data_IF_843503633478
#
_entry.id   IF_843503633478
#
_cell.length_a   1.000
_cell.length_b   1.000
_cell.length_c   1.000
_cell.angle_alpha   90.00
_cell.angle_beta   90.00
_cell.angle_gamma   90.00
#
_symmetry.space_group_name_H-M   'P 1'
#
loop_
_entity.id
_entity.type
_entity.pdbx_description
1 polymer ?
#
# COMPACT_ATOMS: atom_id res chain seq x y z
N UNK A 1 5.45 -3.86 -25.97
CA UNK A 1 3.82 -3.77 -24.99
C UNK A 1 2.92 -3.51 -25.40
N UNK A 2 2.84 -1.30 -25.11
CA UNK A 2 1.71 -0.37 -24.87
C UNK A 2 0.87 -0.52 -26.41
N UNK A 3 2.01 -0.82 -27.60
CA UNK A 3 1.50 -0.52 -28.95
C UNK A 3 1.42 -1.61 -29.76
N UNK A 4 2.33 -2.86 -29.42
CA UNK A 4 2.19 -4.35 -29.37
C UNK A 4 0.68 -5.03 -28.74
N UNK A 5 0.01 -4.53 -27.71
CA UNK A 5 -1.06 -5.03 -27.08
C UNK A 5 0.01 -5.85 -26.15
N UNK A 6 -1.32 -6.06 -25.35
CA UNK A 6 -1.32 -6.83 -24.13
C UNK A 6 -2.65 -7.88 -23.94
N UNK A 7 -2.01 -9.54 -24.13
CA UNK A 7 -3.06 -10.36 -23.33
C UNK A 7 -3.85 -10.16 -22.30
N UNK A 8 -5.17 -9.81 -21.97
CA UNK A 8 -6.06 -10.05 -21.00
C UNK A 8 -6.23 -11.06 -20.05
N UNK A 9 -5.28 -10.94 -19.02
CA UNK A 9 -5.55 -12.05 -17.80
C UNK A 9 -6.61 -12.26 -17.17
N UNK A 10 -6.76 -12.81 -15.86
CA UNK A 10 -8.01 -13.41 -15.26
C UNK A 10 -8.04 -12.08 -14.16
N UNK A 11 -7.18 -11.66 -13.44
CA UNK A 11 -7.00 -10.32 -13.39
C UNK A 11 -7.18 -9.31 -13.67
N UNK A 12 -6.44 -8.86 -14.52
CA UNK A 12 -6.94 -7.27 -15.26
C UNK A 12 -8.48 -7.70 -16.27
N UNK A 13 -9.01 -8.68 -16.10
CA UNK A 13 -10.52 -9.39 -17.22
C UNK A 13 -11.40 -8.88 -15.67
N UNK A 14 -11.24 -9.33 -14.40
CA UNK A 14 -11.40 -8.96 -13.23
C UNK A 14 -12.27 -7.71 -12.65
N UNK A 15 -10.86 -7.17 -12.76
CA UNK A 15 -11.01 -5.25 -12.39
C UNK A 15 -11.68 -4.69 -13.64
N UNK A 16 -11.37 -5.28 -14.78
CA UNK A 16 -12.20 -4.08 -15.86
C UNK A 16 -13.66 -4.53 -15.66
N UNK A 17 -13.99 -5.33 -15.70
CA UNK A 17 -15.73 -5.97 -15.01
C UNK A 17 -16.20 -5.31 -13.97
N UNK A 18 -15.51 -5.08 -12.64
CA UNK A 18 -15.96 -4.61 -11.56
C UNK A 18 -15.40 -3.01 -11.62
N UNK A 19 -15.41 -2.89 -12.17
CA UNK A 19 -15.62 -1.22 -12.97
C UNK A 19 -15.87 -0.45 -13.47
N UNK A 20 -16.42 -1.76 -14.44
CA UNK A 20 -16.76 -1.53 -16.07
C UNK A 20 -17.67 -0.09 -16.14
N UNK A 21 -19.03 0.40 -15.17
CA UNK A 21 -19.59 1.79 -14.64
C UNK A 21 -19.31 2.67 -14.72
N UNK A 22 -17.45 2.91 -13.75
CA UNK A 22 -17.06 4.17 -13.86
C UNK A 22 -16.20 4.03 -14.86
N UNK A 23 -15.60 2.71 -15.51
CA UNK A 23 -14.77 3.19 -17.36
C UNK A 23 -15.57 3.51 -18.08
N UNK A 24 -17.38 2.85 -18.38
CA UNK A 24 -18.19 3.67 -19.17
C UNK A 24 -18.38 5.16 -19.15
N UNK A 25 -18.52 5.75 -17.69
CA UNK A 25 -19.03 6.90 -17.65
C UNK A 25 -17.20 7.42 -17.72
N UNK A 26 -16.43 7.68 -17.93
CA UNK A 26 -15.49 8.02 -18.06
C UNK A 26 -14.69 8.21 -19.60
N UNK A 27 -14.90 9.09 -20.15
CA UNK A 27 -14.67 9.60 -21.57
C UNK A 27 -12.83 9.29 -22.03
N UNK A 28 -12.06 9.44 -21.60
CA UNK A 28 -10.53 9.48 -21.55
C UNK A 28 -10.30 7.70 -21.57
N UNK A 29 -11.02 7.07 -20.75
CA UNK A 29 -11.02 5.58 -20.38
C UNK A 29 -11.39 5.05 -21.46
N UNK A 30 -12.90 5.22 -21.54
CA UNK A 30 -14.16 4.01 -22.87
C UNK A 30 -13.26 3.66 -23.72
N UNK A 31 -12.23 4.38 -24.55
CA UNK A 31 -11.82 3.78 -25.60
C UNK A 31 -10.75 2.49 -26.02
N UNK A 32 -10.09 2.61 -23.79
CA UNK A 32 -9.11 1.89 -24.18
C UNK A 32 -9.54 0.54 -23.26
N UNK A 33 -10.56 0.56 -23.01
CA UNK A 33 -11.07 -0.88 -21.87
C UNK A 33 -12.43 -1.42 -22.46
N UNK A 34 -13.26 -0.71 -24.11
CA UNK A 34 -14.13 -1.27 -23.84
C UNK A 34 -13.95 -1.57 -25.63
N UNK A 35 -14.93 -2.50 -26.65
CA UNK A 35 -14.50 -2.73 -28.04
C UNK A 35 -15.28 -2.05 -28.66
N UNK A 36 -14.64 -0.75 -29.31
CA UNK A 36 -15.28 0.21 -30.02
C UNK A 36 -16.31 0.83 -29.33
N UNK A 37 -17.25 1.62 -30.02
CA UNK A 37 -18.42 2.61 -29.30
C UNK A 37 -19.48 1.54 -28.36
N UNK A 38 -19.37 0.00 -28.06
CA UNK A 38 -20.22 -0.59 -27.40
C UNK A 38 -19.58 -0.97 -26.21
N UNK A 39 -21.04 -1.24 -24.94
CA UNK A 39 -20.83 -1.66 -23.66
C UNK A 39 -20.04 -2.56 -23.77
N UNK A 40 -19.55 -3.23 -24.62
CA UNK A 40 -18.96 -4.61 -24.57
C UNK A 40 -16.98 -4.40 -24.08
N UNK A 41 -16.89 -4.73 -22.80
CA UNK A 41 -15.32 -4.42 -22.07
C UNK A 41 -14.34 -5.74 -23.05
N UNK A 42 -12.98 -5.38 -23.31
CA UNK A 42 -12.15 -6.19 -23.07
C UNK A 42 -11.91 -7.22 -21.68
N UNK A 43 -12.02 -8.70 -22.60
CA UNK A 43 -12.55 -9.64 -21.76
C UNK A 43 -11.27 -11.01 -21.89
N UNK A 44 -10.81 -11.48 -21.00
CA UNK A 44 -10.32 -13.01 -20.87
C UNK A 44 -9.51 -13.60 -22.16
N UNK A 45 -8.40 -13.13 -22.15
CA UNK A 45 -7.91 -13.74 -23.65
C UNK A 45 -8.17 -12.83 -24.92
N UNK A 46 -8.95 -11.60 -24.84
CA UNK A 46 -8.95 -10.67 -25.78
C UNK A 46 -7.15 -9.71 -25.46
N UNK A 47 -7.03 -8.56 -26.68
CA UNK A 47 -5.83 -8.07 -26.61
C UNK A 47 -6.10 -6.36 -26.21
N UNK A 48 -5.33 -6.13 -25.60
CA UNK A 48 -5.53 -4.74 -25.52
C UNK A 48 -4.87 -3.97 -25.80
N UNK A 49 -4.67 -2.70 -26.17
CA UNK A 49 -3.54 -1.83 -26.90
C UNK A 49 -4.00 -0.42 -25.86
N UNK A 50 -2.69 0.32 -25.25
CA UNK A 50 -2.66 1.51 -24.88
C UNK A 50 -1.28 2.38 -25.62
N UNK A 51 -1.89 2.96 -26.88
CA UNK A 51 -0.68 3.74 -27.74
C UNK A 51 -0.34 4.70 -26.89
N UNK A 52 -1.78 5.50 -26.46
CA UNK A 52 -1.48 6.60 -25.07
C UNK A 52 -0.61 6.67 -24.43
N UNK A 53 -0.83 5.50 -23.52
CA UNK A 53 0.33 5.63 -22.32
C UNK A 53 1.64 4.96 -22.91
N UNK A 54 2.27 4.37 -24.62
CA UNK A 54 3.20 4.28 -25.02
C UNK A 54 3.60 5.52 -25.60
N UNK A 55 2.84 6.28 -25.40
CA UNK A 55 3.40 7.73 -26.00
C UNK A 55 3.77 8.63 -24.88
N UNK A 56 3.11 8.66 -23.67
CA UNK A 56 3.56 9.10 -22.20
C UNK A 56 4.79 8.57 -22.34
N UNK A 57 4.84 6.90 -21.86
CA UNK A 57 6.67 6.18 -21.36
C UNK A 57 7.34 6.92 -22.26
N UNK A 58 7.03 6.82 -23.61
CA UNK A 58 8.34 7.30 -24.43
C UNK A 58 8.80 8.63 -24.32
N UNK A 59 8.09 9.61 -23.90
CA UNK A 59 8.64 10.94 -24.03
C UNK A 59 9.05 11.05 -22.90
N UNK A 60 8.75 10.22 -20.98
CA UNK A 60 9.62 10.13 -20.36
C UNK A 60 10.83 9.56 -20.70
N UNK A 61 11.02 8.39 -20.84
CA UNK A 61 12.19 7.71 -21.51
C UNK A 61 13.40 8.75 -22.20
N UNK A 62 13.05 9.30 -23.29
CA UNK A 62 13.44 10.37 -23.65
C UNK A 62 14.18 11.59 -23.62
N UNK A 63 12.93 12.10 -22.78
CA UNK A 63 13.31 13.74 -21.78
C UNK A 63 13.93 13.86 -20.24
N UNK A 64 13.33 12.80 -20.21
CA UNK A 64 13.48 12.06 -18.11
C UNK A 64 12.48 12.32 -17.52
N UNK A 65 12.38 12.34 -16.15
CA UNK A 65 11.35 12.21 -15.33
C UNK A 65 10.62 13.82 -15.31
N UNK A 66 11.83 14.76 -15.29
CA UNK A 66 11.16 15.69 -15.74
C UNK A 66 9.78 16.56 -16.27
N UNK A 67 9.99 15.46 -17.60
CA UNK A 67 8.91 16.19 -19.06
C UNK A 67 7.43 15.73 -17.92
N UNK A 68 7.59 14.57 -16.88
CA UNK A 68 5.90 13.88 -16.52
C UNK A 68 5.19 15.26 -15.44
N UNK A 69 6.17 16.38 -14.99
CA UNK A 69 5.85 17.38 -13.46
C UNK A 69 5.72 18.95 -14.53
N UNK A 70 6.97 18.68 -15.28
CA UNK A 70 7.34 20.08 -16.19
C UNK A 70 6.70 19.89 -17.53
N UNK A 71 5.82 20.65 -18.38
CA UNK A 71 5.51 20.79 -19.88
C UNK A 71 4.55 20.27 -19.76
N UNK A 72 4.37 19.33 -21.43
CA UNK A 72 3.05 18.81 -22.04
C UNK A 72 2.24 17.82 -21.25
N UNK A 73 3.00 16.91 -20.32
CA UNK A 73 2.27 15.95 -19.96
C UNK A 73 1.98 16.81 -18.78
N UNK A 74 2.14 17.47 -17.86
CA UNK A 74 1.61 18.29 -16.59
C UNK A 74 0.23 19.04 -17.17
N UNK A 75 0.49 19.71 -17.98
CA UNK A 75 -0.45 20.61 -18.26
C UNK A 75 -2.05 19.45 -18.97
N UNK A 76 -1.37 18.46 -19.71
CA UNK A 76 -2.88 17.76 -20.02
C UNK A 76 -2.77 16.71 -19.14
N UNK A 77 -2.00 16.43 -17.77
CA UNK A 77 -2.83 16.31 -16.72
C UNK A 77 -3.54 16.99 -15.69
N UNK A 78 -3.21 18.25 -15.82
CA UNK A 78 -4.29 18.99 -14.96
C UNK A 78 -5.51 19.90 -15.61
N UNK A 79 -5.32 19.79 -17.15
CA UNK A 79 -6.39 19.81 -17.66
C UNK A 79 -7.65 19.30 -17.63
N UNK A 80 -7.25 17.69 -17.84
CA UNK A 80 -7.90 16.26 -17.46
C UNK A 80 -8.20 16.55 -15.93
N UNK A 81 -7.49 16.87 -14.91
CA UNK A 81 -8.07 16.65 -13.56
C UNK A 81 -9.05 17.68 -13.09
N UNK A 82 -8.89 19.42 -13.66
CA UNK A 82 -9.51 20.47 -13.38
C UNK A 82 -10.63 20.24 -14.05
N UNK A 83 -11.15 19.86 -15.71
CA UNK A 83 -12.26 19.51 -16.72
C UNK A 83 -12.95 18.82 -15.65
N UNK A 84 -12.60 17.41 -14.55
CA UNK A 84 -13.50 16.55 -14.30
C UNK A 84 -13.19 17.64 -12.52
N UNK A 85 -13.34 18.39 -12.46
CA UNK A 85 -13.39 19.03 -11.20
C UNK A 85 -12.30 19.38 -10.07
N UNK A 86 -11.52 18.41 -10.18
CA UNK A 86 -10.30 18.50 -9.36
C UNK A 86 -9.66 20.03 -9.18
N UNK A 87 -8.37 19.94 -8.34
CA UNK A 87 -8.06 20.92 -7.94
C UNK A 87 -6.37 21.19 -8.24
N UNK A 88 -6.17 19.82 -8.82
CA UNK A 88 -4.35 19.69 -9.09
C UNK A 88 -4.07 21.02 -10.10
N UNK A 89 -2.81 21.47 -10.11
CA UNK A 89 -2.32 22.73 -10.93
C UNK A 89 -1.47 22.00 -11.39
N UNK A 90 -0.57 22.99 -12.02
CA UNK A 90 0.68 22.73 -12.32
C UNK A 90 1.97 23.07 -11.03
N UNK A 91 1.30 23.95 -10.41
CA UNK A 91 2.37 24.44 -9.51
C UNK A 91 2.55 23.26 -8.43
N UNK A 92 1.43 22.32 -7.90
CA UNK A 92 1.57 21.28 -7.36
C UNK A 92 2.55 20.20 -8.23
N UNK A 93 2.24 19.97 -9.27
CA UNK A 93 3.24 19.04 -10.46
C UNK A 93 4.66 19.29 -10.08
N UNK A 94 4.43 20.55 -10.14
CA UNK A 94 6.52 21.30 -10.75
C UNK A 94 6.94 21.40 -9.07
N UNK A 95 6.40 21.38 -7.95
CA UNK A 95 7.02 21.49 -6.97
C UNK A 95 6.96 20.06 -6.03
N UNK A 96 6.22 18.95 -6.60
CA UNK A 96 6.59 17.82 -6.33
C UNK A 96 7.54 17.05 -6.21
N UNK A 97 8.29 16.53 -5.10
CA UNK A 97 9.80 15.46 -5.30
C UNK A 97 9.40 14.29 -4.23
N UNK A 98 9.67 13.28 -4.80
CA UNK A 98 10.13 12.15 -4.49
C UNK A 98 11.42 12.25 -2.70
N UNK A 99 10.69 11.81 -2.15
CA UNK A 99 11.57 11.89 -0.47
C UNK A 99 12.40 10.57 -0.24
N UNK A 100 13.27 11.14 0.01
CA UNK A 100 14.17 9.68 0.02
C UNK A 100 14.35 9.77 2.03
N UNK A 101 13.96 8.68 2.59
CA UNK A 101 13.76 8.44 3.99
C UNK A 101 14.27 6.70 4.81
N UNK A 102 14.87 7.24 5.60
CA UNK A 102 15.48 5.91 6.26
C UNK A 102 14.56 5.30 6.35
N UNK A 103 14.74 3.66 6.23
CA UNK A 103 13.52 2.81 6.41
C UNK A 103 13.47 2.42 8.49
N UNK A 104 12.52 1.99 8.76
CA UNK A 104 12.00 2.20 10.26
C UNK A 104 12.19 0.69 10.17
N UNK A 105 13.13 -0.47 11.76
CA UNK A 105 13.61 -1.66 11.64
C UNK A 105 13.05 -1.96 12.65
N UNK A 106 13.09 -3.03 13.19
CA UNK A 106 12.88 -3.82 14.52
C UNK A 106 14.23 -5.15 14.24
N UNK A 107 14.74 -5.62 15.43
CA UNK A 107 15.20 -6.67 15.08
C UNK A 107 14.02 -8.20 15.55
N UNK A 108 14.41 -8.93 15.32
CA UNK A 108 14.25 -9.91 14.53
C UNK A 108 14.67 -11.33 15.78
N UNK A 109 14.25 -12.26 16.12
CA UNK A 109 14.85 -13.64 16.65
C UNK A 109 16.20 -13.98 15.43
N UNK A 110 17.10 -14.86 15.73
CA UNK A 110 18.31 -15.01 15.40
C UNK A 110 19.21 -14.31 14.47
N UNK A 111 19.04 -13.11 14.69
CA UNK A 111 19.85 -11.56 14.40
C UNK A 111 19.70 -11.30 13.10
N UNK A 112 18.22 -11.50 12.69
CA UNK A 112 17.56 -11.18 11.69
C UNK A 112 17.02 -9.43 11.83
N UNK A 113 16.88 -8.93 10.56
CA UNK A 113 16.45 -7.23 10.79
C UNK A 113 15.09 -7.22 9.94
N UNK A 114 13.59 -6.78 9.96
CA UNK A 114 12.91 -6.43 9.86
C UNK A 114 13.07 -5.17 9.47
N UNK A 115 12.54 -4.86 8.34
CA UNK A 115 12.72 -3.07 7.33
C UNK A 115 11.48 -2.89 7.34
N UNK A 116 10.99 -1.44 7.44
CA UNK A 116 9.66 -0.87 6.31
C UNK A 116 9.90 0.34 6.29
N UNK A 117 8.91 1.17 5.17
CA UNK A 117 8.69 2.55 5.32
C UNK A 117 8.35 3.40 6.30
N UNK A 118 8.58 3.99 6.77
CA UNK A 118 8.47 5.10 7.95
C UNK A 118 6.75 5.90 7.57
N UNK A 119 6.22 6.16 8.20
CA UNK A 119 5.09 7.46 8.05
C UNK A 119 5.32 8.08 6.75
N UNK A 120 4.14 8.06 5.60
CA UNK A 120 2.89 8.15 6.05
C UNK A 120 2.48 6.47 5.92
N UNK A 121 3.47 5.65 5.55
CA UNK A 121 3.34 4.22 5.26
C UNK A 121 2.96 3.47 6.35
N UNK A 122 2.26 2.28 6.97
CA UNK A 122 1.42 1.99 7.95
C UNK A 122 2.99 0.99 8.36
N UNK A 123 3.73 0.52 7.74
CA UNK A 123 4.64 -0.20 7.83
C UNK A 123 5.29 -0.81 9.65
N UNK A 124 5.25 0.23 10.31
CA UNK A 124 5.24 -0.22 11.45
C UNK A 124 4.33 -0.90 12.54
N UNK A 125 2.90 -1.07 11.80
CA UNK A 125 2.15 -1.88 12.13
C UNK A 125 2.43 -3.33 11.83
N UNK A 126 2.70 -3.52 10.98
CA UNK A 126 3.39 -4.87 10.60
C UNK A 126 4.92 -5.34 11.18
N UNK A 127 5.24 -4.30 11.81
CA UNK A 127 6.75 -4.69 12.64
C UNK A 127 6.25 -4.47 14.10
N UNK A 128 4.94 -3.79 14.76
CA UNK A 128 4.79 -4.04 15.45
C UNK A 128 4.01 -5.61 15.89
N UNK A 129 3.59 -5.99 14.37
CA UNK A 129 2.91 -7.40 14.60
C UNK A 129 4.05 -8.85 15.01
N UNK A 130 4.92 -8.60 14.33
CA UNK A 130 6.15 -9.29 14.13
C UNK A 130 6.93 -9.49 15.62
N UNK A 131 6.75 -8.22 15.94
CA UNK A 131 7.53 -7.75 17.50
C UNK A 131 6.66 -8.64 18.83
N UNK A 132 5.33 -8.37 18.33
CA UNK A 132 4.47 -9.37 19.91
C UNK A 132 4.57 -10.97 19.49
N UNK A 133 4.39 -11.38 18.50
CA UNK A 133 4.49 -12.39 17.45
C UNK A 133 5.54 -13.01 18.10
N UNK A 134 7.11 -12.52 18.03
CA UNK A 134 8.05 -13.15 18.15
C UNK A 134 8.23 -13.48 19.55
N UNK A 135 7.34 -12.20 20.65
CA UNK A 135 7.27 -13.35 22.41
C UNK A 135 6.77 -14.35 22.40
N UNK A 136 6.24 -15.01 21.67
CA UNK A 136 5.78 -16.78 21.75
C UNK A 136 6.47 -18.01 21.24
N UNK A 137 7.33 -17.31 21.24
CA UNK A 137 8.70 -18.73 20.66
C UNK A 137 7.96 -19.51 19.88
N UNK A 138 7.07 -19.15 18.66
CA UNK A 138 6.76 -19.80 17.69
C UNK A 138 7.21 -21.18 16.74
N UNK A 139 7.16 -21.79 16.79
CA UNK A 139 7.99 -23.41 16.64
C UNK A 139 6.91 -24.19 15.68
N UNK A 140 7.37 -24.24 14.68
CA UNK A 140 6.63 -25.49 13.58
C UNK A 140 5.64 -26.42 14.25
N UNK A 141 5.95 -26.94 15.60
CA UNK A 141 4.80 -27.87 16.36
C UNK A 141 4.11 -27.02 16.85
N UNK A 142 3.76 -25.34 16.93
CA UNK A 142 2.88 -24.47 17.64
C UNK A 142 1.71 -24.62 16.35
N UNK A 143 1.55 -25.14 15.13
CA UNK A 143 0.79 -25.53 14.15
C UNK A 143 0.49 -27.15 13.83
N UNK A 144 0.89 -28.21 14.98
CA UNK A 144 0.64 -29.55 14.39
C UNK A 144 -0.19 -30.45 14.97
N UNK A 145 -1.67 -29.09 15.14
CA UNK A 145 -2.35 -29.94 15.70
C UNK A 145 -3.73 -28.92 15.37
N UNK A 146 -5.08 -29.20 15.46
CA UNK A 146 -6.34 -28.55 15.26
C UNK A 146 -6.50 -27.75 16.72
N UNK A 147 -6.23 -28.21 17.12
CA UNK A 147 -6.04 -27.29 18.46
C UNK A 147 -5.36 -25.82 18.89
N UNK A 148 -3.85 -26.32 18.81
CA UNK A 148 -2.74 -25.75 18.48
C UNK A 148 -3.10 -24.27 17.18
N UNK A 149 -3.41 -25.02 16.27
CA UNK A 149 -3.33 -23.73 15.09
C UNK A 149 -4.84 -22.97 15.40
N UNK A 150 -5.69 -23.83 15.65
CA UNK A 150 -6.88 -22.71 16.25
C UNK A 150 -6.13 -21.31 17.42
N UNK A 151 -5.83 -22.09 18.71
CA UNK A 151 -5.07 -20.80 19.23
C UNK A 151 -3.96 -20.21 18.74
N UNK A 152 -3.50 -20.24 18.02
CA UNK A 152 -2.32 -19.46 17.05
C UNK A 152 -2.93 -18.40 16.27
N UNK A 153 -3.90 -18.95 15.70
CA UNK A 153 -5.15 -18.19 14.45
C UNK A 153 -5.47 -17.19 15.62
N UNK A 154 -6.33 -17.58 17.27
CA UNK A 154 -7.02 -16.80 17.72
C UNK A 154 -5.88 -15.53 18.08
N UNK A 155 -4.92 -16.07 18.78
CA UNK A 155 -3.07 -15.07 19.14
C UNK A 155 -3.53 -14.07 18.20
N UNK A 156 -2.97 -14.62 16.69
CA UNK A 156 -2.65 -13.80 15.75
C UNK A 156 -3.94 -13.21 15.26
N UNK A 157 -4.93 -13.31 15.39
CA UNK A 157 -6.03 -12.06 15.30
C UNK A 157 -6.71 -10.96 16.64
N UNK A 158 -6.11 -11.89 17.48
CA UNK A 158 -6.23 -10.45 18.56
C UNK A 158 -4.71 -9.39 18.53
N UNK A 159 -3.99 -9.59 18.23
CA UNK A 159 -2.76 -8.88 17.85
C UNK A 159 -2.96 -8.32 16.79
N UNK A 160 -3.43 -8.80 16.14
CA UNK A 160 -3.84 -8.02 14.56
C UNK A 160 -4.60 -6.53 14.86
N UNK A 161 -5.38 -7.23 15.96
CA UNK A 161 -6.82 -6.12 16.33
C UNK A 161 -6.01 -4.80 17.11
N UNK A 162 -5.24 -5.19 18.21
CA UNK A 162 -3.97 -4.21 18.60
C UNK A 162 -3.36 -3.66 17.77
N UNK A 163 -2.64 -4.09 16.92
CA UNK A 163 -1.86 -3.38 15.88
C UNK A 163 -2.56 -2.15 15.26
N UNK A 164 -3.47 -2.67 14.87
CA UNK A 164 -4.73 -1.87 13.64
C UNK A 164 -5.61 -0.79 14.43
N UNK A 165 -5.42 -1.36 15.70
CA UNK A 165 -6.17 -0.12 16.43
C UNK A 165 -5.61 1.22 16.61
N UNK A 166 -4.30 1.06 16.58
CA UNK A 166 -3.15 2.29 16.54
C UNK A 166 -2.73 2.64 14.92
N UNK A 167 -3.58 2.06 14.42
CA UNK A 167 -3.22 2.30 12.74
C UNK A 167 -3.67 3.48 11.96
N UNK A 168 -4.99 3.50 12.87
CA UNK A 168 -5.60 5.04 12.26
C UNK A 168 -4.96 6.59 13.18
N UNK A 169 -3.88 6.12 14.14
CA UNK A 169 -3.37 7.42 14.25
C UNK A 169 -2.20 7.97 13.66
N UNK A 170 -1.56 6.82 12.81
CA UNK A 170 -0.43 7.48 12.41
C UNK A 170 -0.76 7.90 10.96
N UNK A 171 0.15 8.98 10.49
CA UNK A 171 -0.31 10.30 9.02
C UNK A 171 0.94 10.61 8.93
N UNK A 172 1.01 11.25 7.53
CA UNK A 172 2.12 12.20 7.52
C UNK A 172 2.69 13.05 8.26
N UNK A 173 3.64 13.18 7.91
CA UNK A 173 5.06 13.97 8.96
C UNK A 173 5.22 15.49 8.39
N UNK A 174 4.43 15.29 7.55
CA UNK A 174 4.92 16.69 6.36
C UNK A 174 5.80 17.77 6.87
N UNK A 175 5.54 18.05 7.83
CA UNK A 175 6.42 19.47 8.54
C UNK A 175 7.10 18.87 9.94
N UNK A 176 8.29 18.68 10.15
CA UNK A 176 8.51 17.98 11.84
C UNK A 176 8.13 19.42 13.05
N UNK A 177 7.83 20.47 12.35
CA UNK A 177 7.61 21.26 13.69
C UNK A 177 6.11 21.57 14.01
N UNK A 178 5.11 20.63 13.98
CA UNK A 178 3.91 20.64 14.26
C UNK A 178 3.59 19.41 15.35
N UNK A 179 3.05 19.87 16.22
CA UNK A 179 2.15 18.89 17.39
C UNK A 179 2.10 17.87 17.13
N UNK A 180 0.98 18.00 15.92
CA UNK A 180 0.85 16.44 15.12
C UNK A 180 2.17 15.83 15.09
N UNK A 181 3.23 16.27 14.21
CA UNK A 181 3.98 15.61 13.89
C UNK A 181 4.84 14.85 15.24
N UNK A 182 4.86 15.57 16.20
CA UNK A 182 5.53 15.18 17.42
C UNK A 182 4.72 14.21 18.26
N UNK A 183 3.57 14.31 18.11
CA UNK A 183 2.48 12.88 18.20
C UNK A 183 2.96 11.36 17.12
N UNK A 184 2.64 11.88 16.17
CA UNK A 184 3.14 10.62 15.13
C UNK A 184 4.62 9.91 15.65
N UNK A 185 5.72 10.79 15.73
CA UNK A 185 6.94 10.61 16.47
C UNK A 185 6.40 9.63 17.94
N UNK A 186 6.04 10.56 18.49
CA UNK A 186 5.79 9.61 19.69
C UNK A 186 4.86 8.11 19.82
N UNK A 187 4.32 8.13 18.85
CA UNK A 187 3.61 7.25 18.64
C UNK A 187 4.70 5.98 17.83
N UNK A 188 5.05 6.33 17.00
CA UNK A 188 5.93 5.26 16.01
C UNK A 188 7.14 5.10 16.91
N UNK A 189 7.50 5.73 18.37
CA UNK A 189 8.78 5.45 19.00
C UNK A 189 7.89 4.26 20.02
N UNK A 190 7.08 4.79 20.57
CA UNK A 190 5.83 3.27 21.35
C UNK A 190 5.69 1.70 20.48
N UNK A 191 4.83 2.58 19.43
CA UNK A 191 4.73 0.99 18.68
C UNK A 191 6.12 0.11 18.18
N UNK A 192 7.14 0.83 18.05
CA UNK A 192 8.35 0.02 17.64
C UNK A 192 9.08 -0.54 19.07
N UNK A 193 8.60 -0.03 20.41
CA UNK A 193 9.46 -0.21 21.34
C UNK A 193 9.03 -1.94 21.88
N UNK A 194 10.09 -2.21 22.61
CA UNK A 194 9.99 -3.39 23.23
C UNK A 194 9.00 -3.45 24.00
N UNK A 195 8.75 -2.64 25.00
CA UNK A 195 7.63 -2.48 26.46
C UNK A 195 6.68 -2.61 25.77
N UNK A 196 6.12 -1.88 24.42
CA UNK A 196 4.86 -2.24 23.64
C UNK A 196 4.60 -2.98 23.38
N UNK A 197 5.48 -3.58 22.56
CA UNK A 197 4.85 -5.35 22.46
C UNK A 197 4.52 -6.29 23.72
N UNK A 198 5.46 -6.31 24.28
CA UNK A 198 4.73 -7.20 25.94
C UNK A 198 3.88 -6.42 26.41
N UNK A 199 3.66 -4.97 26.62
CA UNK A 199 2.26 -4.70 27.39
C UNK A 199 0.96 -4.99 26.07
N UNK A 200 1.15 -5.19 25.02
CA UNK A 200 0.25 -5.69 23.94
C UNK A 200 0.13 -7.44 24.59
N UNK A 201 1.32 -7.97 24.35
CA UNK A 201 1.10 -9.39 24.81
C UNK A 201 0.20 -9.75 25.78
N UNK A 202 0.80 -9.03 27.34
CA UNK A 202 0.32 -8.83 28.28
C UNK A 202 -1.54 -8.66 28.23
N UNK A 203 -1.90 -8.09 27.18
CA UNK A 203 -3.34 -7.82 27.03
C UNK A 203 -4.29 -8.80 26.22
N UNK A 204 -3.50 -9.68 25.36
CA UNK A 204 -3.67 -10.80 24.33
C UNK A 204 -4.83 -11.38 25.66
N UNK A 205 -6.01 -11.97 25.79
CA UNK A 205 -6.93 -12.64 26.27
C UNK A 205 -6.96 -13.53 25.16
N UNK A 206 -5.54 -14.62 25.60
CA UNK A 206 -6.01 -15.84 24.34
C UNK A 206 -6.88 -16.96 24.85
N UNK A 207 -8.08 -16.98 25.31
CA UNK A 207 -9.40 -17.69 25.05
C UNK A 207 -10.57 -17.13 24.66
N UNK A 208 -10.32 -15.45 25.00
CA UNK A 208 -11.64 -14.95 24.18
C UNK A 208 -11.33 -13.53 23.43
N UNK A 209 -11.65 -13.31 22.45
CA UNK A 209 -11.64 -11.69 21.44
C UNK A 209 -12.42 -11.08 22.68
N UNK A 210 -11.80 -9.80 22.62
CA UNK A 210 -12.37 -8.72 23.15
C UNK A 210 -13.14 -7.57 22.03
N UNK A 211 -13.77 -6.56 23.08
CA UNK A 211 -14.99 -5.83 21.79
C UNK A 211 -14.32 -5.07 21.28
N UNK A 212 -14.32 -3.89 20.17
CA UNK A 212 -13.45 -3.17 19.32
C UNK A 212 -12.94 -2.04 20.18
N UNK A 213 -13.33 -1.45 21.23
CA UNK A 213 -13.40 -0.38 21.99
C UNK A 213 -12.31 -0.88 22.74
N UNK A 214 -11.96 -1.89 23.30
CA UNK A 214 -10.44 -2.40 23.73
C UNK A 214 -9.20 -2.53 23.14
N UNK A 215 -9.42 -2.39 22.12
CA UNK A 215 -8.09 -1.94 21.39
C UNK A 215 -7.98 -1.01 20.72
N UNK A 216 -8.96 0.57 21.54
CA UNK A 216 -8.69 1.92 20.64
C UNK A 216 -8.55 2.43 19.55
N UNK A 217 -9.09 1.82 18.83
CA UNK A 217 -9.28 2.67 17.70
C UNK A 217 -9.19 3.88 17.43
N UNK A 218 -8.75 4.93 16.80
CA UNK A 218 -9.20 6.51 16.97
C UNK A 218 -10.35 6.57 15.59
N UNK A 219 -10.19 6.25 14.99
CA UNK A 219 -11.53 5.60 13.58
C UNK A 219 -11.45 4.53 12.86
N UNK A 220 -12.19 4.01 12.00
CA UNK A 220 -12.39 2.85 11.63
C UNK A 220 -11.62 3.23 9.97
N UNK A 221 -11.23 2.67 9.65
CA UNK A 221 -10.02 2.73 8.33
C UNK A 221 -11.18 2.12 7.08
N UNK A 222 -11.13 2.72 6.13
CA UNK A 222 -11.96 2.87 4.91
C UNK A 222 -11.03 1.27 4.07
N UNK A 223 -12.36 0.62 3.26
CA UNK A 223 -11.87 -0.50 2.51
C UNK A 223 -10.87 -0.40 1.73
N UNK A 224 -9.80 -1.04 1.29
CA UNK A 224 -8.73 -0.42 1.05
C UNK A 224 -9.36 -1.81 -0.60
N UNK A 225 -7.64 -0.91 -1.74
CA UNK A 225 -8.12 -1.60 -3.07
C UNK A 225 -6.52 -2.64 -3.32
N UNK A 226 -6.50 -3.18 -4.35
CA UNK A 226 -5.54 -3.94 -4.32
C UNK A 226 -4.52 -2.85 -4.66
N UNK A 227 -2.96 -3.55 -4.89
CA UNK A 227 -1.85 -2.79 -5.20
C UNK A 227 -0.83 -3.89 -5.89
N UNK A 228 0.37 -3.87 -6.28
CA UNK A 228 0.93 -4.59 -6.85
C UNK A 228 2.60 -4.20 -6.37
N UNK A 229 2.96 -5.46 -5.98
CA UNK A 229 4.74 -5.81 -5.52
C UNK A 229 5.46 -6.50 -6.56
N UNK A 230 6.40 -6.35 -5.92
CA UNK A 230 8.07 -6.87 -7.52
C UNK A 230 8.94 -6.61 -6.00
N UNK A 231 9.87 -8.18 -6.23
CA UNK A 231 11.10 -8.03 -5.41
C UNK A 231 12.36 -8.59 -6.47
N UNK A 232 13.35 -7.27 -6.72
CA UNK A 232 14.10 -8.07 -7.86
C UNK A 232 15.81 -7.98 -6.77
N UNK A 233 16.49 -8.73 -7.03
CA UNK A 233 17.58 -9.42 -7.15
C UNK A 233 18.54 -9.07 -8.19
N UNK A 234 19.44 -8.66 -8.34
CA UNK A 234 20.64 -8.73 -8.94
C UNK A 234 22.07 -9.63 -9.10
N UNK A 235 22.94 -9.85 -9.75
CA UNK A 235 24.34 -10.18 -9.51
C UNK A 235 24.76 -9.83 -8.83
N UNK A 236 25.03 -8.33 -8.92
CA UNK A 236 25.66 -7.67 -8.11
C UNK A 236 25.05 -7.52 -6.29
N UNK A 237 24.35 -8.39 -6.35
CA UNK A 237 23.65 -8.11 -4.82
C UNK A 237 22.82 -6.72 -4.58
N UNK A 238 22.46 -5.86 -5.35
CA UNK A 238 21.79 -5.00 -5.45
C UNK A 238 19.85 -5.77 -5.12
N UNK A 239 19.37 -5.41 -4.45
CA UNK A 239 18.10 -5.63 -4.18
C UNK A 239 16.90 -4.79 -3.99
N UNK A 240 15.77 -4.72 -4.55
CA UNK A 240 14.77 -3.30 -4.85
C UNK A 240 13.63 -4.70 -4.25
N UNK A 241 12.74 -3.95 -3.49
CA UNK A 241 10.98 -4.40 -2.99
C UNK A 241 10.39 -2.96 -2.94
N UNK A 242 9.79 -3.13 -4.47
CA UNK A 242 8.77 -1.89 -4.78
C UNK A 242 7.33 -2.38 -4.67
N UNK A 243 6.45 -1.48 -4.20
CA UNK A 243 5.25 -1.64 -4.20
C UNK A 243 4.50 -0.22 -4.83
#
# INVERSE_FOLDING_TARGET
>A
MCNEGIIVRKALAFSILKSKENLWTNKSMRPVFFKGDSDVVYGLGDTIYRPRLGRTLSIIAEKGPSAFYEGELSDAICEEIQSNGGIINRNDLETYHARVKTAISIELENNYIAYGVPPPASSAITLLILKVMGSYALTPQSLDSDEKQVRFYHILNEVFKFAYGKRSALGDEYDSQTEKNQEIERLLNLILSPEYAEEIRQRVNEDKAQPLSYYEPMFEPQTDHGNSHCSIIDAAGNAVAAT
#
